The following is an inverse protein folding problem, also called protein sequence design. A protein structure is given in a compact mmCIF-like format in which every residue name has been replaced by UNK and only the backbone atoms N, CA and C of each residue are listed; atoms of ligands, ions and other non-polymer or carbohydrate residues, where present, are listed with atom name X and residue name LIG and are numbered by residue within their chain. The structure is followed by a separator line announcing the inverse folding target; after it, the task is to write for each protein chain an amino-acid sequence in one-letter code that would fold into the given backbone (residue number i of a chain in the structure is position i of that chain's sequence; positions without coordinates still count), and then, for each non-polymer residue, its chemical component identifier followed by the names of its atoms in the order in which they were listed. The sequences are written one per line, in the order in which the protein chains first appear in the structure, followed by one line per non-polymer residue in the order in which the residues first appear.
data_IF_289503115767
#
_entry.id   IF_289503115767
#
_cell.length_a   1.000
_cell.length_b   1.000
_cell.length_c   1.000
_cell.angle_alpha   90.00
_cell.angle_beta   90.00
_cell.angle_gamma   90.00
#
_symmetry.space_group_name_H-M   'P 1'
#
loop_
_entity.id
_entity.type
_entity.pdbx_description
1 polymer ?
#
# COMPACT_ATOMS: atom_id res chain seq x y z
N UNK A 1 -15.18 -6.82 -9.46
CA UNK A 1 -15.01 -5.99 -8.53
C UNK A 1 -13.55 -5.17 -8.38
N UNK A 2 -13.30 -5.86 -9.68
CA UNK A 2 -11.64 -4.95 -9.80
C UNK A 2 -11.69 -3.77 -10.53
N UNK A 3 -12.86 -3.42 -10.71
CA UNK A 3 -12.92 -1.47 -10.98
C UNK A 3 -13.34 -1.31 -9.59
N UNK A 4 -13.65 -1.85 -8.72
CA UNK A 4 -13.63 -1.10 -7.24
C UNK A 4 -12.21 -1.27 -6.64
N UNK A 5 -12.08 -2.05 -6.71
CA UNK A 5 -10.31 -2.43 -6.20
C UNK A 5 -9.69 -1.25 -6.88
N UNK A 6 -9.61 -1.54 -8.18
CA UNK A 6 -8.44 -0.31 -8.54
C UNK A 6 -8.82 1.05 -8.36
N UNK A 7 -9.93 1.15 -8.44
CA UNK A 7 -10.30 2.98 -8.04
C UNK A 7 -9.80 2.89 -6.41
N UNK A 8 -10.14 2.57 -5.70
CA UNK A 8 -9.74 2.20 -4.40
C UNK A 8 -8.22 2.39 -4.47
N UNK A 9 -7.38 1.37 -4.74
CA UNK A 9 -5.75 1.62 -4.85
C UNK A 9 -5.52 2.80 -5.73
N UNK A 10 -6.15 3.46 -6.46
CA UNK A 10 -5.30 4.80 -7.11
C UNK A 10 -5.39 5.67 -5.72
N UNK A 11 -7.15 6.06 -5.57
CA UNK A 11 -7.13 6.71 -4.16
C UNK A 11 -5.77 6.41 -3.31
N UNK A 12 -6.13 5.63 -2.70
CA UNK A 12 -4.79 5.03 -1.87
C UNK A 12 -3.60 5.04 -2.04
N UNK A 13 -3.01 4.93 -3.10
CA UNK A 13 -1.71 5.63 -3.54
C UNK A 13 -1.24 7.20 -3.02
N UNK A 14 -2.23 7.78 -3.58
CA UNK A 14 -2.48 9.22 -3.23
C UNK A 14 -2.06 9.55 -1.81
N UNK A 15 -3.24 9.11 -1.02
CA UNK A 15 -3.04 9.03 0.91
C UNK A 15 -1.93 8.39 1.09
N UNK A 16 -1.71 7.52 0.43
CA UNK A 16 -0.37 6.68 1.13
C UNK A 16 1.06 7.55 1.34
N UNK A 17 1.05 8.44 -0.22
CA UNK A 17 2.11 9.30 -0.11
C UNK A 17 2.32 10.23 0.57
N UNK A 18 0.94 11.09 0.51
CA UNK A 18 0.51 12.14 1.12
C UNK A 18 0.37 12.10 2.73
N UNK A 19 0.05 11.13 3.37
CA UNK A 19 0.14 10.82 5.01
C UNK A 19 1.08 10.36 5.10
N UNK A 20 2.13 8.97 4.34
CA UNK A 20 3.53 9.15 4.62
C UNK A 20 4.49 9.49 4.95
N UNK A 21 4.48 10.87 3.91
CA UNK A 21 5.16 12.12 3.56
C UNK A 21 5.09 12.80 5.42
N UNK A 22 3.73 13.11 5.23
CA UNK A 22 3.55 14.19 6.52
C UNK A 22 3.55 13.66 7.58
N UNK A 23 2.85 12.53 8.28
CA UNK A 23 2.91 12.44 9.64
C UNK A 23 4.37 11.70 10.19
N UNK A 24 4.80 11.00 9.60
CA UNK A 24 5.90 9.75 10.16
C UNK A 24 7.45 10.65 9.92
N UNK A 25 7.06 11.76 9.00
CA UNK A 25 8.19 12.34 8.85
C UNK A 25 8.40 13.51 9.84
N UNK A 26 6.94 14.18 10.65
CA UNK A 26 7.28 14.89 11.52
C UNK A 26 7.26 14.43 12.56
N UNK A 27 6.92 12.71 13.17
CA UNK A 27 7.22 12.53 14.27
C UNK A 27 9.06 11.78 14.11
N UNK A 28 9.44 11.83 13.20
CA UNK A 28 10.72 10.94 13.08
C UNK A 28 11.89 12.42 13.79
N UNK A 29 11.21 13.90 12.73
CA UNK A 29 11.71 14.86 13.24
C UNK A 29 11.57 15.01 14.16
N UNK A 30 10.19 15.04 15.36
CA UNK A 30 10.15 15.31 16.73
C UNK A 30 11.15 14.36 17.61
N UNK A 31 11.19 12.85 17.21
CA UNK A 31 12.48 12.30 17.77
C UNK A 31 14.16 12.73 17.61
N UNK A 32 14.35 13.31 16.66
CA UNK A 32 15.53 13.91 16.41
C UNK A 32 16.27 12.99 15.30
N UNK A 33 15.07 12.11 14.89
CA UNK A 33 16.34 11.20 13.69
C UNK A 33 17.15 11.81 12.70
N UNK A 34 17.83 11.06 12.38
CA UNK A 34 18.76 11.34 11.52
C UNK A 34 18.26 11.24 10.22
N UNK A 35 19.14 12.40 9.42
CA UNK A 35 18.73 12.34 7.78
C UNK A 35 18.55 11.40 6.94
N UNK A 36 19.11 10.60 7.33
CA UNK A 36 19.23 9.01 6.76
C UNK A 36 17.69 8.61 6.63
N UNK A 37 17.48 8.31 7.78
CA UNK A 37 16.44 7.47 8.93
C UNK A 37 15.04 8.50 7.73
N UNK A 38 15.09 9.54 7.87
CA UNK A 38 14.10 10.42 7.27
C UNK A 38 13.69 10.07 6.03
N UNK A 39 14.79 10.31 4.70
CA UNK A 39 15.07 9.88 3.71
C UNK A 39 14.51 8.34 3.44
N UNK A 40 15.04 7.96 3.90
CA UNK A 40 14.47 6.35 3.31
C UNK A 40 13.48 6.25 3.92
N UNK A 41 12.35 6.72 4.93
CA UNK A 41 10.90 6.73 5.04
C UNK A 41 10.57 7.02 3.96
N UNK A 42 10.77 8.78 3.81
CA UNK A 42 10.50 8.96 2.40
C UNK A 42 10.05 7.84 0.86
N UNK A 43 11.67 7.73 1.11
CA UNK A 43 11.56 6.70 -0.31
C UNK A 43 10.57 5.45 -0.09
N UNK A 44 10.12 4.98 1.06
CA UNK A 44 9.74 3.71 1.48
C UNK A 44 8.02 4.13 1.44
N UNK A 45 8.04 5.27 1.63
CA UNK A 45 6.73 5.90 1.61
C UNK A 45 6.07 5.90 -0.03
N UNK A 46 6.82 6.46 -0.51
CA UNK A 46 6.88 7.17 -2.48
C UNK A 46 6.34 5.13 -3.01
N UNK A 47 7.51 4.32 -2.28
CA UNK A 47 7.70 3.41 -3.18
C UNK A 47 6.14 2.77 -2.92
N UNK A 48 5.68 2.69 -1.63
CA UNK A 48 4.95 1.63 -1.16
C UNK A 48 3.56 2.89 -2.18
N UNK A 49 3.32 3.27 -2.17
CA UNK A 49 2.21 4.69 -2.86
C UNK A 49 2.09 4.11 -4.54
N UNK A 50 3.30 4.25 -5.06
CA UNK A 50 4.14 3.90 -6.62
C UNK A 50 3.09 2.31 -7.07
N UNK A 51 3.56 1.81 -6.22
CA UNK A 51 3.49 -0.26 -6.14
C UNK A 51 1.30 -0.17 -6.12
N UNK A 52 1.18 0.63 -4.79
CA UNK A 52 -0.70 0.45 -4.75
C UNK A 52 -1.07 1.25 -6.43
N UNK A 53 -0.60 2.61 -6.79
CA UNK A 53 -0.73 2.94 -8.23
C UNK A 53 -0.78 1.81 -9.35
N UNK A 54 0.15 1.06 -9.53
CA UNK A 54 0.30 0.26 -10.42
C UNK A 54 -0.15 -0.99 -10.24
N UNK A 55 -0.59 -1.20 -9.12
CA UNK A 55 -1.45 -2.27 -9.05
C UNK A 55 -3.30 -2.08 -9.42
N UNK A 56 -3.86 -0.22 -8.98
CA UNK A 56 -4.91 -0.31 -9.10
C UNK A 56 -5.17 -0.02 -10.73
N UNK A 57 -3.97 0.47 -11.50
CA UNK A 57 -4.15 0.61 -12.95
C UNK A 57 -4.33 -0.36 -13.64
N UNK A 58 -3.65 -1.56 -13.18
CA UNK A 58 -3.61 -3.24 -13.82
C UNK A 58 -5.35 -3.89 -13.56
N UNK A 59 -5.78 -3.27 -12.37
CA UNK A 59 -7.03 -3.88 -12.04
C UNK A 59 -8.22 -2.77 -12.66
N UNK A 60 -8.12 -1.92 -13.03
CA UNK A 60 -8.64 -1.00 -14.37
C UNK A 60 -8.75 -1.52 -15.43
N UNK A 61 -7.57 -1.56 -15.89
CA UNK A 61 -6.94 -2.45 -17.41
C UNK A 61 -7.59 -3.99 -17.36
N UNK A 62 -7.18 -4.88 -16.45
CA UNK A 62 -8.21 -6.08 -16.89
C UNK A 62 -9.33 -5.77 -16.26
N UNK A 63 -10.24 -4.54 -15.65
CA UNK A 63 -11.93 -4.70 -16.20
C UNK A 63 -12.45 -4.43 -16.90
N UNK A 64 -11.57 -3.31 -18.12
CA UNK A 64 -11.54 -3.06 -19.45
C UNK A 64 -11.08 -3.70 -20.24
N UNK A 65 -11.34 -4.93 -20.13
CA UNK A 65 -10.51 -6.09 -21.41
C UNK A 65 -9.32 -6.00 -21.82
N UNK A 66 -8.57 -4.92 -21.66
CA UNK A 66 -7.13 -4.53 -22.51
C UNK A 66 -6.16 -5.52 -22.14
N UNK A 67 -6.17 -6.02 -20.95
CA UNK A 67 -5.54 -7.36 -20.33
C UNK A 67 -6.22 -8.59 -19.56
N UNK A 68 -5.84 -9.72 -19.79
CA UNK A 68 -6.24 -10.44 -18.88
C UNK A 68 -5.20 -10.84 -18.13
N UNK A 69 -5.45 -11.31 -16.92
CA UNK A 69 -4.32 -12.40 -15.70
C UNK A 69 -5.41 -13.31 -15.51
N UNK A 70 -4.59 -14.52 -15.95
CA UNK A 70 -5.50 -16.06 -16.00
C UNK A 70 -4.81 -16.85 -15.11
N UNK A 71 -5.19 -17.79 -14.07
CA UNK A 71 -4.29 -18.48 -13.88
C UNK A 71 -2.91 -18.20 -12.07
N UNK A 72 -2.06 -18.06 -12.45
CA UNK A 72 -1.77 -17.70 -11.09
C UNK A 72 -1.66 -16.28 -11.23
N UNK A 73 -1.14 -15.72 -12.67
CA UNK A 73 -1.23 -13.66 -12.48
C UNK A 73 -1.96 -13.33 -12.35
N UNK A 74 -3.46 -13.87 -11.83
CA UNK A 74 -5.05 -13.31 -11.48
C UNK A 74 -4.17 -13.10 -9.72
N UNK A 75 -3.36 -13.90 -9.33
CA UNK A 75 -3.52 -13.27 -7.90
C UNK A 75 -2.29 -12.69 -7.53
N UNK A 76 -1.46 -12.23 -8.67
CA UNK A 76 0.24 -11.13 -8.30
C UNK A 76 -0.87 -9.86 -7.87
N UNK A 77 -1.73 -9.20 -8.30
CA UNK A 77 -2.30 -8.24 -7.72
C UNK A 77 -2.15 -7.90 -6.32
N UNK A 78 -3.24 -9.39 -5.64
CA UNK A 78 -3.03 -9.14 -4.28
C UNK A 78 -2.05 -9.27 -3.31
N UNK A 79 -1.01 -10.67 -4.26
CA UNK A 79 0.12 -10.94 -3.35
C UNK A 79 1.45 -9.76 -3.24
N UNK A 80 1.38 -8.61 -4.03
CA UNK A 80 1.85 -7.39 -4.15
C UNK A 80 1.05 -6.29 -2.83
N UNK A 81 0.05 -6.24 -2.98
CA UNK A 81 -0.46 -6.18 -1.56
C UNK A 81 -0.57 -6.05 -0.25
N UNK A 82 -0.45 -7.64 0.09
CA UNK A 82 0.14 -8.87 1.18
C UNK A 82 1.94 -8.30 1.38
N UNK A 83 2.62 -8.33 0.31
CA UNK A 83 3.95 -8.24 0.49
C UNK A 83 3.98 -6.53 1.28
N UNK A 84 3.37 -5.66 0.33
CA UNK A 84 3.37 -3.87 1.04
C UNK A 84 2.78 -4.38 2.89
N UNK A 85 1.66 -4.66 2.76
CA UNK A 85 1.24 -5.01 4.48
C UNK A 85 2.20 -5.40 5.27
N UNK A 86 2.42 -6.58 4.90
CA UNK A 86 3.61 -7.58 5.45
C UNK A 86 5.52 -6.74 5.82
N UNK A 87 5.39 -5.90 5.08
CA UNK A 87 6.41 -5.13 4.77
C UNK A 87 6.31 -3.99 6.03
N UNK A 88 5.32 -3.45 5.89
CA UNK A 88 5.02 -2.38 6.82
C UNK A 88 5.15 -2.68 7.89
N UNK A 89 4.12 -3.90 8.44
CA UNK A 89 3.89 -4.83 9.84
C UNK A 89 5.74 -4.96 10.63
N UNK A 90 6.63 -5.72 9.68
CA UNK A 90 7.54 -5.79 9.90
C UNK A 90 8.45 -4.33 10.26
N UNK A 91 8.75 -3.17 9.87
CA UNK A 91 9.05 -2.23 10.20
C UNK A 91 8.19 -1.61 11.17
N UNK A 92 7.25 -1.69 11.12
CA UNK A 92 6.27 -0.97 12.44
C UNK A 92 6.67 -1.93 13.96
N UNK A 93 6.59 -3.55 13.73
CA UNK A 93 6.80 -3.93 14.79
C UNK A 93 8.33 -3.88 15.55
N UNK A 94 8.86 -4.51 14.64
CA UNK A 94 10.64 -4.62 14.59
C UNK A 94 11.40 -3.42 14.67
N UNK A 95 11.16 -2.16 13.99
CA UNK A 95 11.75 -1.06 14.11
C UNK A 95 11.18 0.34 14.57
N UNK A 96 9.83 0.46 14.95
CA UNK A 96 9.22 1.87 14.91
C UNK A 96 7.77 1.55 15.48
N UNK A 97 8.07 0.64 16.87
CA UNK A 97 5.56 0.43 17.37
C UNK A 97 5.41 1.55 17.58
N UNK A 98 6.39 2.79 17.82
CA UNK A 98 5.25 4.31 17.85
C UNK A 98 4.56 4.17 16.66
N UNK A 99 4.99 3.76 15.27
CA UNK A 99 3.95 3.81 13.97
C UNK A 99 2.91 3.27 13.59
N UNK A 100 2.78 2.17 15.27
CA UNK A 100 1.58 0.83 15.45
C UNK A 100 0.42 1.17 15.06
N UNK A 101 0.13 2.64 16.16
CA UNK A 101 -1.03 3.75 16.16
C UNK A 101 -1.78 3.90 14.56
N UNK A 102 -0.23 4.62 14.13
CA UNK A 102 -0.44 5.45 12.96
C UNK A 102 -1.02 4.35 11.35
N UNK A 103 -0.54 3.44 11.41
CA UNK A 103 -0.53 2.37 10.73
C UNK A 103 -1.88 1.57 10.67
N UNK A 104 -2.83 1.95 11.42
CA UNK A 104 -4.31 1.05 11.82
C UNK A 104 -4.70 1.24 10.32
N UNK A 105 -5.47 2.62 10.41
CA UNK A 105 -6.30 3.00 9.44
C UNK A 105 -5.96 2.53 7.87
N UNK A 106 -4.34 2.07 7.49
CA UNK A 106 -4.22 1.76 6.43
C UNK A 106 -4.21 0.33 6.10
N UNK A 107 -4.08 -0.24 7.31
CA UNK A 107 -4.15 -1.76 7.68
C UNK A 107 -5.80 -2.25 7.34
N UNK A 108 -6.87 -1.31 7.54
CA UNK A 108 -7.85 -1.72 7.33
C UNK A 108 -8.58 -1.57 5.65
N UNK A 109 -8.37 -0.44 5.57
CA UNK A 109 -8.36 -0.48 3.88
C UNK A 109 -7.80 -1.56 3.11
N UNK A 110 -6.81 -2.17 3.66
CA UNK A 110 -5.98 -2.61 3.16
C UNK A 110 -6.61 -4.73 3.31
N UNK A 111 -7.10 -4.45 4.56
CA UNK A 111 -8.29 -6.04 4.84
C UNK A 111 -9.12 -5.59 3.37
N UNK A 112 -9.84 -4.75 3.72
CA UNK A 112 -11.13 -4.48 2.81
C UNK A 112 -10.42 -4.65 1.15
N UNK A 113 -9.49 -4.18 0.31
CA UNK A 113 -9.17 -4.37 -0.50
C UNK A 113 -8.35 -5.99 -0.84
N UNK A 114 -8.27 -6.68 -0.28
CA UNK A 114 -7.56 -7.60 -0.06
C UNK A 114 -8.78 -8.40 -0.40
N UNK A 115 -9.85 -8.70 0.69
CA UNK A 115 -11.38 -8.89 0.55
C UNK A 115 -11.69 -9.23 -1.02
N UNK A 116 -11.70 -7.76 -1.05
CA UNK A 116 -12.78 -6.84 -2.17
C UNK A 116 -11.70 -7.73 -3.75
N UNK A 117 -10.57 -8.13 -3.76
CA UNK A 117 -9.73 -8.81 -4.80
C UNK A 117 -9.68 -10.57 -4.77
N UNK A 118 -9.39 -11.05 -3.46
CA UNK A 118 -9.76 -12.51 -3.42
C UNK A 118 -11.55 -12.62 -4.15
N UNK A 119 -12.54 -12.17 -3.43
CA UNK A 119 -13.40 -12.52 -3.81
C UNK A 119 -13.73 -11.87 -5.68
N UNK A 120 -12.92 -10.99 -6.24
CA UNK A 120 -12.81 -10.98 -7.42
C UNK A 120 -12.12 -11.82 -8.57
N UNK A 121 -11.39 -12.74 -7.92
CA UNK A 121 -10.57 -13.72 -8.39
C UNK A 121 -10.85 -15.29 -8.32
N UNK A 122 -11.93 -15.62 -7.13
CA UNK A 122 -12.49 -16.57 -6.81
C UNK A 122 -13.86 -16.13 -7.56
#
# INVERSE_FOLDING_TARGET
MKLIAGIILIFMSVVHIIYGEKQPINELKKLNADNILIGSFRTMSLQGGLLLLAVGVVEIMVYSGIIALSGFAAFIPVGIICLNVLSVLIVATVKHQELFKAIIPQLIIFAIIITLQLVSVI
#
